data_IF_418447964799
#
_entry.id   IF_418447964799
#
_cell.length_a   1.000
_cell.length_b   1.000
_cell.length_c   1.000
_cell.angle_alpha   90.00
_cell.angle_beta   90.00
_cell.angle_gamma   90.00
#
_symmetry.space_group_name_H-M   'P 1'
#
loop_
_entity.id
_entity.type
_entity.pdbx_description
1 polymer ?
#
# COMPACT_ATOMS: atom_id res chain seq x y z
N UNK A 1 27.01 3.47 26.75
CA UNK A 1 25.59 2.55 26.96
C UNK A 1 25.83 1.83 25.59
N UNK A 2 25.66 0.75 25.66
CA UNK A 2 25.65 -0.31 24.14
C UNK A 2 24.31 0.03 23.67
N UNK A 3 23.86 0.03 22.35
CA UNK A 3 22.87 0.11 21.59
C UNK A 3 22.59 -1.21 20.78
N UNK A 4 21.32 -1.92 21.27
CA UNK A 4 20.88 -3.14 20.32
C UNK A 4 20.41 -2.62 18.98
N UNK A 5 21.08 -3.97 18.21
CA UNK A 5 20.27 -3.56 16.97
C UNK A 5 18.93 -4.11 16.77
N UNK A 6 17.99 -3.80 16.68
CA UNK A 6 16.65 -4.36 16.48
C UNK A 6 15.98 -3.74 15.86
N UNK A 7 14.62 -4.19 15.33
CA UNK A 7 13.47 -3.23 14.46
C UNK A 7 13.30 -1.79 15.31
N UNK A 8 13.08 -1.67 16.55
CA UNK A 8 12.85 -0.66 17.66
C UNK A 8 14.03 0.21 17.75
N UNK A 9 14.90 0.15 17.20
CA UNK A 9 16.17 0.40 17.41
C UNK A 9 16.24 2.10 16.74
N UNK A 10 16.73 2.95 17.24
CA UNK A 10 16.47 4.33 16.34
C UNK A 10 17.25 4.08 14.76
N UNK A 11 17.95 3.22 14.35
CA UNK A 11 18.56 2.47 13.46
C UNK A 11 17.37 2.60 12.08
N UNK A 12 16.35 2.09 12.52
CA UNK A 12 15.47 1.30 11.81
C UNK A 12 14.50 3.18 11.89
N UNK A 13 14.50 3.77 12.34
CA UNK A 13 13.68 5.13 12.42
C UNK A 13 13.26 5.65 11.02
N UNK A 14 13.93 5.72 9.83
CA UNK A 14 13.79 5.97 8.79
C UNK A 14 12.87 5.04 7.78
N UNK A 15 13.35 3.46 8.35
CA UNK A 15 12.11 2.58 7.57
C UNK A 15 11.36 2.26 7.97
N UNK A 16 10.79 2.38 9.13
CA UNK A 16 9.57 2.74 9.35
C UNK A 16 8.74 3.88 9.35
N UNK A 17 9.33 5.02 8.89
CA UNK A 17 9.01 6.24 8.51
C UNK A 17 8.38 6.02 7.36
N UNK A 18 9.49 5.84 6.15
CA UNK A 18 8.79 5.21 5.14
C UNK A 18 7.80 4.43 4.50
N UNK A 19 7.94 2.96 5.26
CA UNK A 19 6.81 1.95 5.29
C UNK A 19 5.44 2.70 5.74
N UNK A 20 5.34 3.31 6.98
CA UNK A 20 3.96 4.13 7.40
C UNK A 20 3.46 5.18 6.49
N UNK A 21 4.20 5.88 5.59
CA UNK A 21 3.93 6.99 5.03
C UNK A 21 3.41 6.08 3.27
N UNK A 22 4.20 5.18 2.98
CA UNK A 22 3.56 4.05 1.92
C UNK A 22 2.34 3.44 2.27
N UNK A 23 2.36 2.90 3.28
CA UNK A 23 0.80 2.11 3.79
C UNK A 23 -0.14 3.29 3.63
N UNK A 24 0.29 4.15 3.87
CA UNK A 24 -0.54 5.60 4.20
C UNK A 24 -1.59 5.77 2.78
N UNK A 25 -0.26 5.99 1.88
CA UNK A 25 -0.09 6.22 0.02
C UNK A 25 -1.21 4.99 -0.26
N UNK A 26 -0.70 4.07 -0.13
CA UNK A 26 -1.27 2.83 -0.66
C UNK A 26 -2.91 2.81 -0.09
N UNK A 27 -3.05 2.88 0.89
CA UNK A 27 -4.54 2.70 1.59
C UNK A 27 -5.57 4.02 0.98
N UNK A 28 -4.84 5.23 0.56
CA UNK A 28 -5.23 6.36 0.41
C UNK A 28 -6.00 5.85 -1.39
N UNK A 29 -5.01 5.10 -1.83
CA UNK A 29 -5.08 5.21 -3.29
C UNK A 29 -6.71 3.69 -3.55
N UNK A 30 -6.63 2.78 -2.67
CA UNK A 30 -7.49 1.92 -2.34
C UNK A 30 -9.01 1.89 -1.66
N UNK A 31 -9.09 2.74 -0.92
CA UNK A 31 -10.00 3.86 -0.35
C UNK A 31 -11.06 4.73 -1.25
N UNK A 32 -10.07 5.11 -2.39
CA UNK A 32 -10.50 6.02 -3.46
C UNK A 32 -11.18 5.73 -4.56
N UNK A 33 -11.12 3.92 -4.18
CA UNK A 33 -11.55 3.16 -5.81
C UNK A 33 -10.91 3.13 -7.24
N UNK A 34 -9.46 3.53 -6.79
CA UNK A 34 -8.50 3.90 -8.00
C UNK A 34 -7.86 2.44 -8.04
N UNK A 35 -7.90 1.91 -7.39
CA UNK A 35 -7.49 0.08 -7.42
C UNK A 35 -8.11 -0.55 -6.42
N UNK A 36 -7.89 -2.19 -6.22
CA UNK A 36 -8.48 -3.24 -5.45
C UNK A 36 -7.36 -3.81 -4.80
N UNK A 37 -6.15 -3.24 -5.05
CA UNK A 37 -5.20 -3.70 -3.78
C UNK A 37 -3.72 -3.11 -4.17
N UNK A 38 -2.93 -2.93 -3.20
CA UNK A 38 -1.43 -2.30 -3.12
C UNK A 38 -0.53 -3.95 -1.97
N UNK A 39 0.40 -3.45 -2.85
CA UNK A 39 1.67 -4.73 -2.60
C UNK A 39 2.75 -3.62 -2.12
N UNK A 40 3.19 -3.71 -1.14
CA UNK A 40 4.06 -3.12 -0.20
C UNK A 40 5.82 -4.57 0.11
N UNK A 41 6.48 -4.35 -0.66
CA UNK A 41 7.92 -5.32 -0.92
C UNK A 41 8.85 -3.94 -0.09
N UNK A 42 9.49 -4.42 0.83
CA UNK A 42 10.59 -4.10 1.61
C UNK A 42 11.87 -4.42 1.49
N UNK A 43 13.25 -4.30 1.29
CA UNK A 43 14.56 -4.85 0.52
C UNK A 43 15.29 -3.48 2.07
N UNK A 44 15.82 -4.86 2.66
CA UNK A 44 16.99 -4.51 3.46
C UNK A 44 18.44 -5.28 3.22
N UNK A 45 19.11 -4.26 3.01
CA UNK A 45 20.98 -4.75 2.84
C UNK A 45 21.48 -3.82 4.35
N UNK A 46 22.23 -5.63 4.67
CA UNK A 46 23.12 -5.06 5.94
C UNK A 46 24.91 -5.46 5.45
N UNK A 47 25.39 -4.31 6.08
CA UNK A 47 26.50 -4.94 5.86
C UNK A 47 27.33 -4.55 6.93
N UNK A 48 28.83 -4.81 7.18
CA UNK A 48 29.58 -4.26 8.29
C UNK A 48 31.07 -4.16 7.39
N UNK A 49 31.30 -2.81 6.95
CA UNK A 49 32.97 -3.15 6.44
C UNK A 49 33.73 -2.05 7.50
N UNK A 50 34.71 -2.60 7.42
CA UNK A 50 35.91 -2.05 7.80
C UNK A 50 36.38 -0.69 7.39
N UNK A 51 36.64 0.30 8.96
CA UNK A 51 36.72 1.76 8.56
C UNK A 51 37.76 2.01 9.36
N UNK A 52 38.56 3.31 9.50
CA UNK A 52 39.17 3.87 10.43
C UNK A 52 39.04 4.83 10.26
N UNK A 53 39.55 5.65 11.23
CA UNK A 53 39.40 7.16 12.26
C UNK A 53 40.13 7.74 12.81
N UNK A 54 41.05 8.95 12.43
CA UNK A 54 42.07 9.22 13.19
C UNK A 54 40.95 10.12 13.90
N UNK A 55 42.00 10.24 15.21
CA UNK A 55 42.00 10.76 16.63
C UNK A 55 42.70 11.28 17.03
N UNK A 56 43.09 12.81 17.24
CA UNK A 56 43.94 13.60 17.83
C UNK A 56 44.32 13.20 19.24
N UNK A 57 45.73 13.07 19.39
CA UNK A 57 45.75 13.12 20.49
C UNK A 57 47.42 14.27 21.33
N UNK A 58 47.34 13.99 22.60
CA UNK A 58 48.80 14.77 22.90
C UNK A 58 49.66 13.68 23.57
N UNK A 59 50.98 14.04 22.71
CA UNK A 59 51.56 12.81 23.46
C UNK A 59 52.45 13.34 24.52
N UNK A 60 53.50 12.61 24.75
CA UNK A 60 54.37 12.69 26.67
C UNK A 60 54.68 14.07 26.43
N UNK A 61 55.23 15.06 25.36
CA UNK A 61 56.03 16.39 24.83
C UNK A 61 54.89 17.37 24.60
N UNK A 62 53.55 16.97 25.14
CA UNK A 62 52.56 18.08 24.50
C UNK A 62 52.55 18.30 23.61
N UNK A 63 52.78 17.40 22.27
CA UNK A 63 52.49 17.85 20.65
C UNK A 63 51.28 16.91 20.30
N UNK A 64 50.83 17.52 19.39
CA UNK A 64 49.56 17.10 18.49
C UNK A 64 49.94 15.63 17.58
N UNK A 65 49.50 14.43 18.15
CA UNK A 65 50.06 13.61 17.13
C UNK A 65 48.26 12.77 16.79
N UNK A 66 48.42 12.08 15.80
CA UNK A 66 47.62 11.17 15.17
C UNK A 66 47.60 9.77 15.52
N UNK A 67 46.66 9.36 15.91
CA UNK A 67 46.34 7.76 15.93
C UNK A 67 44.63 7.27 15.27
N UNK A 68 45.13 6.23 14.15
CA UNK A 68 44.50 5.72 13.25
C UNK A 68 44.18 4.16 14.56
N UNK A 69 42.80 4.58 14.81
CA UNK A 69 41.70 3.42 14.96
C UNK A 69 40.84 2.28 13.88
N UNK A 70 41.04 1.39 13.66
CA UNK A 70 40.47 0.67 12.97
C UNK A 70 39.26 -0.11 13.49
N UNK A 71 38.24 -0.32 13.03
CA UNK A 71 36.54 -0.93 13.06
C UNK A 71 35.69 -1.21 12.26
N UNK A 72 35.25 -1.67 12.75
CA UNK A 72 34.36 -2.47 11.80
C UNK A 72 32.47 -1.35 12.14
N UNK A 73 31.95 -1.28 11.40
CA UNK A 73 30.64 0.31 11.69
C UNK A 73 29.41 -0.93 10.65
N UNK A 74 28.30 -0.85 11.27
CA UNK A 74 27.31 -1.34 10.69
C UNK A 74 27.05 -0.34 9.71
N UNK A 75 26.23 -0.71 7.93
CA UNK A 75 26.02 0.23 7.17
C UNK A 75 24.50 -0.70 6.71
N UNK A 76 23.60 0.18 7.00
CA UNK A 76 22.30 -0.39 6.93
C UNK A 76 21.61 0.29 5.72
N UNK A 77 20.59 -0.10 4.90
CA UNK A 77 20.06 0.46 3.63
C UNK A 77 18.56 0.54 3.50
N UNK A 78 17.75 0.60 3.05
CA UNK A 78 16.51 0.16 2.92
C UNK A 78 15.62 0.71 1.33
N UNK A 79 15.28 0.30 0.59
CA UNK A 79 14.34 0.40 -0.06
C UNK A 79 12.71 -0.31 0.19
N UNK A 80 11.82 0.99 -0.40
CA UNK A 80 10.66 0.49 -0.41
C UNK A 80 9.83 0.55 -1.62
N UNK A 81 8.97 -0.32 -2.01
CA UNK A 81 8.89 -0.51 -3.14
C UNK A 81 7.22 -0.76 -3.19
N UNK A 82 6.19 -0.21 -3.70
CA UNK A 82 4.87 -0.53 -3.77
C UNK A 82 4.75 -1.12 -5.10
N UNK A 83 3.16 -1.71 -5.11
CA UNK A 83 2.63 -2.16 -6.53
C UNK A 83 0.86 -2.10 -6.65
N UNK A 84 0.25 -1.31 -7.16
CA UNK A 84 -0.64 -0.77 -6.94
C UNK A 84 -1.95 -1.90 -8.42
N UNK A 85 -2.98 -2.25 -7.65
CA UNK A 85 -3.42 -3.59 -8.87
C UNK A 85 -4.59 -2.67 -9.58
N UNK A 86 -5.05 -2.61 -10.48
CA UNK A 86 -5.98 -1.74 -11.41
C UNK A 86 -7.38 -2.62 -11.36
N UNK A 87 -8.14 -2.50 -11.06
CA UNK A 87 -9.43 -2.80 -11.38
C UNK A 87 -10.16 -2.16 -12.37
N UNK A 88 -10.62 -3.20 -13.53
CA UNK A 88 -11.34 -2.58 -14.81
C UNK A 88 -13.08 -2.99 -14.46
N UNK A 89 -14.34 -2.42 -14.52
CA UNK A 89 -14.91 -2.72 -14.25
C UNK A 89 -15.79 -1.99 -15.07
N UNK A 90 -16.55 -2.05 -15.82
CA UNK A 90 -17.71 -1.60 -16.73
C UNK A 90 -18.94 -2.13 -16.25
N UNK A 91 -19.98 -1.65 -15.49
CA UNK A 91 -20.99 -1.47 -15.15
C UNK A 91 -21.62 -0.22 -15.67
N UNK A 92 -22.76 -0.65 -16.76
CA UNK A 92 -24.04 -0.36 -16.89
C UNK A 92 -25.39 -0.45 -16.43
N UNK A 93 -25.88 0.47 -16.02
CA UNK A 93 -27.63 0.03 -15.75
C UNK A 93 -28.16 0.92 -16.55
N UNK A 94 -29.41 0.15 -17.12
CA UNK A 94 -30.30 1.15 -17.38
C UNK A 94 -31.32 0.51 -17.30
N UNK A 95 -31.93 1.58 -16.11
CA UNK A 95 -33.29 1.45 -15.17
C UNK A 95 -34.16 2.29 -15.90
N UNK A 96 -35.41 2.04 -16.18
CA UNK A 96 -36.70 2.38 -15.98
C UNK A 96 -38.05 2.25 -15.23
N UNK A 97 -39.27 2.86 -15.41
CA UNK A 97 -40.14 2.55 -14.30
C UNK A 97 -41.35 2.76 -15.91
N UNK A 98 -40.91 1.39 -16.83
CA UNK A 98 -41.42 0.82 -17.66
C UNK A 98 -41.82 -0.77 -17.36
N UNK A 99 -42.66 -1.19 -17.66
CA UNK A 99 -43.02 -2.93 -17.84
C UNK A 99 -42.28 -3.44 -19.12
N UNK A 100 -41.54 -4.83 -18.77
CA UNK A 100 -41.42 -5.53 -20.34
C UNK A 100 -42.22 -6.11 -20.58
N UNK A 101 -42.60 -5.82 -21.53
CA UNK A 101 -43.85 -7.23 -22.81
C UNK A 101 -42.87 -7.78 -24.07
N UNK A 102 -43.90 -8.77 -23.94
CA UNK A 102 -43.10 -9.73 -25.39
C UNK A 102 -44.50 -9.75 -26.51
N UNK A 103 -44.13 -9.03 -28.21
CA UNK A 103 -44.96 -8.99 -28.65
C UNK A 103 -44.34 -9.25 -29.72
N UNK A 104 -44.70 -10.27 -30.90
CA UNK A 104 -44.10 -10.32 -32.46
C UNK A 104 -42.69 -11.56 -31.77
N UNK A 105 -42.18 -11.60 -30.80
CA UNK A 105 -40.78 -12.09 -30.45
C UNK A 105 -40.10 -11.24 -30.09
N UNK A 106 -40.21 -9.82 -30.18
CA UNK A 106 -39.78 -8.31 -29.51
C UNK A 106 -40.15 -8.32 -27.98
N UNK A 107 -39.33 -7.64 -27.13
CA UNK A 107 -39.51 -7.47 -25.83
C UNK A 107 -39.75 -5.71 -25.72
N UNK A 108 -40.23 -5.28 -25.84
CA UNK A 108 -40.96 -3.62 -25.46
C UNK A 108 -40.84 -3.40 -24.10
N UNK A 109 -40.65 -2.09 -23.75
CA UNK A 109 -40.54 -1.31 -22.62
C UNK A 109 -41.68 -0.47 -22.94
N UNK A 110 -42.60 -0.82 -21.78
CA UNK A 110 -43.77 0.09 -21.80
C UNK A 110 -44.27 0.82 -20.86
N UNK A 111 -45.44 1.87 -20.58
CA UNK A 111 -45.44 2.51 -19.51
C UNK A 111 -46.19 1.72 -18.56
N UNK A 112 -46.41 2.21 -17.52
CA UNK A 112 -47.14 1.35 -16.36
C UNK A 112 -48.14 1.84 -16.42
N UNK A 113 -49.25 1.15 -16.86
CA UNK A 113 -50.81 1.63 -16.41
C UNK A 113 -51.06 1.10 -15.14
N UNK A 114 -52.00 1.76 -14.44
CA UNK A 114 -51.95 1.48 -12.78
C UNK A 114 -53.12 0.49 -12.39
N UNK A 115 -53.25 -0.66 -13.81
CA UNK A 115 -54.61 -1.78 -13.33
C UNK A 115 -54.64 -2.54 -13.72
N UNK A 116 -53.12 -3.25 -14.50
CA UNK A 116 -53.31 -5.07 -13.91
C UNK A 116 -52.06 -5.84 -13.17
N UNK A 117 -52.46 -6.64 -12.92
CA UNK A 117 -51.80 -7.73 -11.60
C UNK A 117 -50.09 -8.09 -12.41
N UNK A 118 -49.35 -7.40 -11.94
CA UNK A 118 -47.98 -8.17 -12.88
C UNK A 118 -47.75 -9.50 -12.36
N UNK A 119 -47.37 -10.71 -13.30
CA UNK A 119 -47.47 -12.08 -14.13
C UNK A 119 -45.49 -11.96 -12.68
N UNK A 120 -45.97 -11.97 -11.80
CA UNK A 120 -44.41 -13.04 -10.86
C UNK A 120 -44.08 -13.85 -11.68
N UNK A 121 -43.04 -13.72 -12.23
CA UNK A 121 -41.39 -14.33 -12.86
C UNK A 121 -40.96 -14.87 -11.79
N UNK A 122 -41.63 -15.88 -10.63
CA UNK A 122 -40.31 -15.45 -9.35
C UNK A 122 -38.51 -16.31 -9.82
N UNK A 123 -37.94 -16.34 -9.67
CA UNK A 123 -36.80 -16.72 -8.74
C UNK A 123 -36.53 -15.65 -7.96
N UNK A 124 -35.93 -16.24 -6.64
CA UNK A 124 -35.58 -15.63 -5.35
C UNK A 124 -33.76 -15.77 -5.42
N UNK A 125 -33.74 -14.52 -4.96
CA UNK A 125 -32.44 -14.07 -4.03
C UNK A 125 -32.04 -12.91 -4.50
N UNK A 126 -32.21 -11.64 -3.61
CA UNK A 126 -31.39 -10.95 -3.11
C UNK A 126 -30.90 -10.60 -2.40
N UNK A 127 -30.06 -10.87 -0.99
CA UNK A 127 -30.14 -10.36 -0.04
C UNK A 127 -29.58 -8.75 -0.19
N UNK A 128 -30.23 -8.30 0.88
CA UNK A 128 -30.03 -7.02 0.65
C UNK A 128 -29.49 -6.17 1.94
N UNK A 129 -28.50 -5.35 1.56
CA UNK A 129 -27.98 -4.89 2.20
C UNK A 129 -27.59 -3.28 2.06
#
# INVERSE_FOLDING_TARGET
MDTAININSPVFKCLLNDIDEEIKRCLGHVIGNSFEGAEINVKLIIDIPETEREVPMVDEDGEITCRIYKYRKPNIQHKVTSTLKKQYKRQGCYTENKAVVERDGEYLAVAIEEEEPLLLVGDKNFIVD
#
